data_IF_399889376485
#
_entry.id   IF_399889376485
#
_cell.length_a   1.000
_cell.length_b   1.000
_cell.length_c   1.000
_cell.angle_alpha   90.00
_cell.angle_beta   90.00
_cell.angle_gamma   90.00
#
_symmetry.space_group_name_H-M   'P 1'
#
loop_
_entity.id
_entity.type
_entity.pdbx_description
1 polymer ?
#
# COMPACT_ATOMS: atom_id res chain seq x y z
N UNK A 1 8.16 17.04 2.24
CA UNK A 1 8.95 15.51 1.55
C UNK A 1 9.91 16.34 0.52
N UNK A 2 9.25 16.92 -0.67
CA UNK A 2 10.29 17.44 -1.21
C UNK A 2 11.83 18.23 -1.17
N UNK A 3 11.68 18.69 0.19
CA UNK A 3 12.85 19.37 0.71
C UNK A 3 13.79 18.47 1.17
N UNK A 4 13.37 17.00 1.51
CA UNK A 4 14.13 16.77 2.19
C UNK A 4 14.71 15.49 0.83
N UNK A 5 14.63 15.49 -0.13
CA UNK A 5 15.17 15.13 -1.33
C UNK A 5 14.21 13.78 -1.78
N UNK A 6 13.26 13.37 -1.56
CA UNK A 6 12.26 12.58 -1.37
C UNK A 6 11.28 12.71 -3.29
N UNK A 7 11.05 11.80 -4.04
CA UNK A 7 10.37 12.06 -4.71
C UNK A 7 8.76 11.82 -4.90
N UNK A 8 8.12 12.67 -4.51
CA UNK A 8 6.80 12.46 -4.24
C UNK A 8 6.09 12.00 -5.09
N UNK A 9 5.38 11.30 -5.40
CA UNK A 9 4.26 10.40 -5.82
C UNK A 9 2.56 11.05 -5.65
N UNK A 10 1.61 11.61 -6.35
CA UNK A 10 0.68 11.25 -6.04
C UNK A 10 -0.29 9.95 -6.06
N UNK A 11 -0.19 9.28 -5.16
CA UNK A 11 -0.78 7.94 -4.83
C UNK A 11 -1.36 7.60 -3.61
N UNK A 12 -2.01 6.26 -3.27
CA UNK A 12 -1.98 5.99 -1.70
C UNK A 12 -1.27 5.05 -0.89
N UNK A 13 -0.78 4.32 -2.13
CA UNK A 13 0.10 3.02 -1.91
C UNK A 13 1.61 3.58 -2.55
N UNK A 14 2.75 3.91 -1.88
CA UNK A 14 4.30 3.80 -2.60
C UNK A 14 4.95 2.71 -2.08
N UNK A 15 5.23 1.82 -3.16
CA UNK A 15 6.29 0.56 -2.98
C UNK A 15 7.55 1.21 -3.44
N UNK A 16 8.14 1.58 -2.50
CA UNK A 16 10.32 1.72 -3.10
C UNK A 16 10.91 0.84 -2.20
N UNK A 17 10.54 -0.54 -2.23
CA UNK A 17 11.66 -1.50 -2.27
C UNK A 17 11.12 -1.89 -0.42
N UNK A 18 12.35 -1.33 0.54
CA UNK A 18 12.72 -1.45 2.21
C UNK A 18 11.88 -0.30 1.88
N UNK A 19 11.11 0.46 2.24
CA UNK A 19 10.56 1.83 2.61
C UNK A 19 9.24 1.89 1.41
N UNK A 20 8.24 1.16 2.04
CA UNK A 20 6.61 1.43 2.23
C UNK A 20 5.97 2.85 2.67
N UNK A 21 4.95 2.96 1.94
CA UNK A 21 4.66 4.57 2.21
C UNK A 21 2.53 4.68 1.70
N UNK A 22 1.86 5.94 2.76
CA UNK A 22 1.04 6.01 2.40
C UNK A 22 0.46 7.35 2.08
N UNK A 23 -0.28 7.63 1.16
CA UNK A 23 -0.24 9.06 0.94
C UNK A 23 -1.65 9.94 2.29
N UNK A 24 -2.25 9.32 2.84
CA UNK A 24 -3.36 9.66 3.69
C UNK A 24 -3.23 8.61 4.52
N UNK A 25 -4.09 9.00 5.93
CA UNK A 25 -4.37 8.25 6.66
C UNK A 25 -5.56 6.79 6.70
N UNK A 26 -6.23 7.27 5.29
CA UNK A 26 -7.03 5.74 5.23
C UNK A 26 -6.52 5.22 4.46
N UNK A 27 -5.41 5.40 3.50
CA UNK A 27 -4.55 4.78 2.58
C UNK A 27 -3.55 4.03 3.57
N UNK A 28 -3.74 3.96 4.46
CA UNK A 28 -2.77 3.33 5.87
C UNK A 28 -3.41 1.75 5.46
N UNK A 29 -4.74 1.74 5.26
CA UNK A 29 -5.14 0.61 5.27
C UNK A 29 -5.01 -0.27 4.25
N UNK A 30 -5.09 -0.09 3.04
CA UNK A 30 -4.64 -0.27 1.89
C UNK A 30 -3.31 -0.53 2.00
N UNK A 31 -2.25 0.56 2.38
CA UNK A 31 -0.81 -0.09 2.56
C UNK A 31 -0.98 -1.19 3.53
N UNK A 32 -1.89 -1.84 4.70
CA UNK A 32 -1.73 -2.74 5.41
C UNK A 32 -1.90 -4.02 4.72
N UNK A 33 -3.21 -4.10 3.76
CA UNK A 33 -3.69 -5.01 3.19
C UNK A 33 -2.39 -5.35 1.52
N UNK A 34 -2.10 -4.58 1.31
CA UNK A 34 -0.80 -4.53 0.31
C UNK A 34 0.45 -5.49 0.99
N UNK A 35 0.85 -5.07 2.50
CA UNK A 35 1.68 -5.74 3.05
C UNK A 35 1.58 -7.33 3.53
N UNK A 36 0.27 -7.51 3.96
CA UNK A 36 -0.62 -8.83 4.08
C UNK A 36 0.30 -9.54 2.69
N UNK A 37 -0.63 -8.99 1.44
CA UNK A 37 -0.76 -9.75 0.34
C UNK A 37 1.16 -10.02 -0.34
N UNK A 38 1.79 -8.78 -0.20
CA UNK A 38 3.21 -9.32 -0.40
C UNK A 38 4.27 -10.29 0.62
N UNK A 39 3.28 -10.43 2.13
CA UNK A 39 3.78 -11.47 2.55
C UNK A 39 3.20 -12.57 2.87
N UNK A 40 2.03 -12.76 2.62
CA UNK A 40 1.11 -14.31 2.17
C UNK A 40 0.40 -14.59 1.37
N UNK A 41 0.63 -13.49 0.43
CA UNK A 41 -0.38 -13.78 -0.89
C UNK A 41 -1.53 -13.29 -0.91
N UNK A 42 -2.07 -12.92 -2.46
CA UNK A 42 -4.01 -12.54 -2.41
C UNK A 42 -4.66 -12.83 -1.47
N UNK A 43 -4.51 -14.71 -1.39
CA UNK A 43 -5.87 -14.76 -1.38
C UNK A 43 -6.04 -14.40 0.41
N UNK A 44 -4.92 -14.16 1.17
CA UNK A 44 -4.83 -13.89 2.93
C UNK A 44 -5.62 -12.81 2.74
N UNK A 45 -4.69 -11.75 1.89
CA UNK A 45 -4.86 -10.34 1.84
C UNK A 45 -6.23 -10.26 1.72
N UNK A 46 -7.04 -11.05 0.89
CA UNK A 46 -8.23 -10.53 0.15
C UNK A 46 -9.70 -10.98 1.47
N UNK A 47 -8.82 -12.49 2.47
CA UNK A 47 -9.70 -12.59 3.71
C UNK A 47 -9.79 -11.80 4.10
N UNK A 48 -8.52 -11.09 4.75
CA UNK A 48 -8.51 -10.17 5.51
C UNK A 48 -9.14 -8.29 5.27
N UNK A 49 -9.36 -8.82 4.35
CA UNK A 49 -10.27 -7.11 3.71
C UNK A 49 -11.33 -7.67 3.87
N UNK A 50 -12.26 -9.05 3.36
CA UNK A 50 -13.39 -9.10 4.16
C UNK A 50 -13.62 -9.53 5.36
N UNK A 51 -12.92 -9.81 6.47
CA UNK A 51 -13.11 -9.81 7.63
C UNK A 51 -13.25 -8.36 8.45
N UNK A 52 -12.35 -7.29 7.83
CA UNK A 52 -12.72 -5.85 8.31
C UNK A 52 -13.61 -5.20 7.14
N UNK A 53 -14.57 -5.96 6.48
CA UNK A 53 -15.23 -5.08 5.89
C UNK A 53 -15.08 -4.48 4.98
N UNK A 54 -13.60 -4.02 4.43
CA UNK A 54 -12.71 -3.37 3.66
C UNK A 54 -12.72 -3.33 1.91
N UNK A 55 -13.07 -2.69 1.19
CA UNK A 55 -13.12 -2.49 -0.14
C UNK A 55 -11.67 -2.15 -0.48
N UNK A 56 -10.96 -2.89 -0.86
CA UNK A 56 -9.27 -2.42 -1.33
C UNK A 56 -10.02 -1.35 -2.36
N UNK A 57 -9.14 -0.35 -2.35
CA UNK A 57 -8.89 0.86 -3.80
C UNK A 57 -7.81 1.47 -4.16
N UNK A 58 -6.81 0.39 -4.14
CA UNK A 58 -5.14 0.94 -4.25
C UNK A 58 -4.69 -0.05 -5.60
N UNK A 59 -4.03 1.15 -6.28
CA UNK A 59 -3.09 0.82 -7.37
C UNK A 59 -1.57 1.62 -6.59
N UNK A 60 -0.71 0.32 -6.42
CA UNK A 60 0.68 0.73 -6.61
C UNK A 60 1.45 1.49 -6.67
N UNK A 61 2.29 2.47 -6.81
CA UNK A 61 3.22 3.26 -7.72
C UNK A 61 4.35 2.52 -6.76
N UNK A 62 5.30 2.38 -7.73
CA UNK A 62 6.80 1.81 -8.01
C UNK A 62 6.59 0.63 -7.78
N UNK A 63 5.98 -0.36 -7.95
CA UNK A 63 6.11 -2.09 -8.35
C UNK A 63 7.51 -2.11 -9.55
N UNK A 64 8.49 -2.57 -9.36
CA UNK A 64 9.77 -2.26 -10.45
C UNK A 64 9.18 -4.12 -10.62
N UNK A 65 8.90 -4.12 -11.65
CA UNK A 65 8.92 -5.56 -12.62
C UNK A 65 10.21 -6.26 -12.39
#
# INVERSE_FOLDING_TARGET
>A
LRESGAHVVDARVVDDGDLLTAGGVTSGLDLALYLVERAFGESIATRVATVIEYERRYDVAGREE
#
